data_IF_771150260783
#
_entry.id   IF_771150260783
#
_cell.length_a   1.000
_cell.length_b   1.000
_cell.length_c   1.000
_cell.angle_alpha   90.00
_cell.angle_beta   90.00
_cell.angle_gamma   90.00
#
_symmetry.space_group_name_H-M   'P 1'
#
loop_
_entity.id
_entity.type
_entity.pdbx_description
1 polymer ?
#
# COMPACT_ATOMS: atom_id res chain seq x y z
N UNK A 1 13.43 -12.35 12.03
CA UNK A 1 12.62 -11.62 10.70
C UNK A 1 11.92 -10.50 11.15
N UNK A 2 12.06 -9.16 10.78
CA UNK A 2 11.64 -7.86 11.09
C UNK A 2 10.06 -7.70 10.86
N UNK A 3 9.30 -6.94 11.11
CA UNK A 3 8.56 -6.88 10.21
C UNK A 3 8.15 -4.95 10.43
N UNK A 4 7.11 -4.55 9.39
CA UNK A 4 7.56 -2.95 8.84
C UNK A 4 5.91 -2.99 8.49
N UNK A 5 5.89 -1.93 9.20
CA UNK A 5 4.56 -1.54 8.41
C UNK A 5 4.57 0.13 7.95
N UNK A 6 4.20 0.10 6.75
CA UNK A 6 4.11 1.44 6.32
C UNK A 6 2.99 2.10 5.94
N UNK A 7 2.07 3.13 6.54
CA UNK A 7 1.74 4.25 6.60
C UNK A 7 1.85 5.02 4.89
N UNK A 8 0.61 5.36 4.33
CA UNK A 8 0.62 5.79 3.28
C UNK A 8 -0.71 6.68 3.12
N UNK A 9 -0.49 7.79 3.20
CA UNK A 9 -1.88 8.95 3.03
C UNK A 9 -2.28 9.50 1.82
N UNK A 10 -2.97 9.46 1.37
CA UNK A 10 -3.37 9.69 -0.12
C UNK A 10 -4.89 10.28 -0.41
N UNK A 11 -4.67 11.31 -1.44
CA UNK A 11 -5.39 11.86 -0.83
C UNK A 11 -6.06 11.83 -2.60
N UNK A 12 -7.36 11.04 -3.40
CA UNK A 12 -7.52 11.16 -4.43
C UNK A 12 -6.63 10.68 -5.68
N UNK A 13 -5.88 9.79 -5.08
CA UNK A 13 -4.40 9.71 -6.19
C UNK A 13 -4.44 8.24 -6.46
N UNK A 14 -4.96 7.63 -7.14
CA UNK A 14 -4.69 6.52 -7.43
C UNK A 14 -4.19 5.70 -8.04
N UNK A 15 -3.51 6.87 -9.12
CA UNK A 15 -2.35 6.52 -10.10
C UNK A 15 -0.79 6.22 -9.04
N UNK A 16 -0.87 7.07 -8.49
CA UNK A 16 0.33 7.48 -7.49
C UNK A 16 0.67 6.38 -6.62
N UNK A 17 -0.84 5.83 -5.92
CA UNK A 17 -0.36 4.92 -5.28
C UNK A 17 -0.08 3.71 -5.54
N UNK A 18 -0.34 3.73 -7.13
CA UNK A 18 -0.59 2.13 -7.46
C UNK A 18 1.15 2.34 -7.67
N UNK A 19 1.98 3.05 -8.03
CA UNK A 19 3.28 3.35 -8.68
C UNK A 19 3.65 3.00 -7.46
N UNK A 20 3.69 3.63 -6.50
CA UNK A 20 4.09 3.56 -5.24
C UNK A 20 4.62 2.34 -4.32
N UNK A 21 2.94 1.21 -4.68
CA UNK A 21 3.15 0.27 -4.05
C UNK A 21 4.54 -0.68 -5.12
N UNK A 22 4.12 -0.63 -5.92
CA UNK A 22 5.09 -1.40 -7.19
C UNK A 22 7.06 -0.69 -6.57
N UNK A 23 6.83 0.32 -6.50
CA UNK A 23 8.56 0.70 -5.91
C UNK A 23 8.45 -0.28 -4.56
N UNK A 24 7.76 0.12 -3.80
CA UNK A 24 8.05 -0.51 -2.51
C UNK A 24 8.17 -1.79 -2.47
N UNK A 25 7.37 -2.49 -3.45
CA UNK A 25 7.53 -4.25 -3.82
C UNK A 25 9.02 -4.33 -3.99
N UNK A 26 9.58 -3.66 -5.12
CA UNK A 26 10.84 -4.21 -5.86
C UNK A 26 12.22 -3.53 -4.71
N UNK A 27 11.99 -2.42 -4.15
CA UNK A 27 12.81 -1.79 -2.52
C UNK A 27 13.41 -2.91 -1.89
N UNK A 28 11.58 -3.85 -1.92
CA UNK A 28 12.09 -4.81 -0.50
C UNK A 28 12.40 -6.06 -0.72
N UNK A 29 12.41 -6.20 -2.01
CA UNK A 29 12.79 -7.65 -2.51
C UNK A 29 13.52 -8.20 -1.58
N UNK A 30 15.18 -7.86 -1.15
CA UNK A 30 16.16 -8.17 -0.72
C UNK A 30 16.24 -8.47 0.42
N UNK A 31 14.65 -7.70 1.18
CA UNK A 31 14.76 -7.70 2.66
C UNK A 31 14.29 -9.24 3.23
N UNK A 32 14.51 -9.52 4.34
CA UNK A 32 14.26 -10.86 4.85
C UNK A 32 13.18 -10.13 5.98
N UNK A 33 12.49 -9.61 5.20
CA UNK A 33 11.13 -8.75 6.50
C UNK A 33 9.69 -8.67 6.24
N UNK A 34 8.87 -8.65 6.91
CA UNK A 34 7.59 -8.94 6.55
C UNK A 34 6.90 -7.35 6.58
N UNK A 35 6.35 -7.02 5.15
CA UNK A 35 6.26 -5.53 5.21
C UNK A 35 4.85 -5.62 5.14
N UNK A 36 4.19 -4.86 5.65
CA UNK A 36 2.49 -4.02 5.47
C UNK A 36 2.56 -3.02 5.22
N UNK A 37 1.33 -2.85 4.74
CA UNK A 37 0.98 -1.62 3.71
C UNK A 37 -0.48 -1.25 4.16
N UNK A 38 -0.54 -0.23 4.97
CA UNK A 38 -1.87 1.03 5.65
C UNK A 38 -2.00 1.81 4.79
N UNK A 39 -3.02 1.97 4.03
CA UNK A 39 -3.27 3.24 2.55
C UNK A 39 -4.27 4.06 3.72
N UNK A 40 -4.89 5.59 3.90
CA UNK A 40 -5.65 5.73 4.10
C UNK A 40 -5.61 7.16 3.37
N UNK A 41 -6.85 6.44 2.28
CA UNK A 41 -7.78 7.75 1.37
C UNK A 41 -8.28 8.72 1.99
N UNK A 42 -8.17 9.93 2.07
CA UNK A 42 -8.82 10.51 2.65
C UNK A 42 -9.24 11.68 1.36
N UNK A 43 -10.27 10.89 0.45
CA UNK A 43 -10.98 11.61 -0.59
C UNK A 43 -12.41 10.96 -0.32
N UNK A 44 -13.38 12.30 0.02
CA UNK A 44 -14.35 12.26 -0.04
C UNK A 44 -15.43 11.68 -1.19
N UNK A 45 -14.82 11.89 -2.30
CA UNK A 45 -15.64 11.71 -3.89
C UNK A 45 -15.48 9.93 -4.19
N UNK A 46 -13.97 9.53 -3.95
CA UNK A 46 -14.10 8.48 -4.93
C UNK A 46 -13.23 7.53 -3.50
N UNK A 47 -13.10 6.40 -3.79
CA UNK A 47 -13.81 4.94 -2.69
C UNK A 47 -12.28 4.76 -3.54
N UNK A 48 -11.16 3.98 -3.04
CA UNK A 48 -10.45 3.16 -3.91
C UNK A 48 -10.95 1.57 -3.22
N UNK A 49 -11.00 0.70 -4.49
CA UNK A 49 -11.65 -0.18 -4.41
C UNK A 49 -10.65 -1.61 -5.55
N UNK A 50 -9.89 -0.79 -5.81
CA UNK A 50 -8.33 -1.85 -6.18
C UNK A 50 -8.00 -3.08 -5.25
N UNK A 51 -7.52 -4.34 -6.03
CA UNK A 51 -7.37 -5.29 -4.77
C UNK A 51 -5.83 -5.16 -5.12
N UNK A 52 -4.88 -5.13 -4.08
CA UNK A 52 -3.73 -5.31 -4.20
C UNK A 52 -3.35 -6.80 -3.40
N UNK A 53 -3.49 -8.00 -4.04
CA UNK A 53 -2.95 -9.61 -3.50
C UNK A 53 -2.14 -9.71 -3.98
N UNK A 54 -1.63 -10.50 -3.71
CA UNK A 54 -0.41 -11.62 -4.24
C UNK A 54 0.61 -10.66 -4.56
N UNK A 55 1.25 -9.91 -4.28
CA UNK A 55 2.28 -9.06 -4.19
C UNK A 55 3.39 -9.53 -3.66
N UNK A 56 4.00 -9.92 -4.45
CA UNK A 56 5.39 -10.84 -3.81
C UNK A 56 6.23 -10.47 -2.64
N UNK A 57 6.87 -9.53 -2.12
CA UNK A 57 7.54 -8.64 -1.22
C UNK A 57 6.89 -8.30 -0.03
N UNK A 58 5.58 -7.83 -0.67
CA UNK A 58 4.29 -7.24 0.31
C UNK A 58 3.72 -8.45 1.28
N UNK A 59 3.39 -8.64 2.21
CA UNK A 59 2.32 -9.59 3.11
C UNK A 59 1.08 -9.43 3.27
N UNK A 60 0.75 -7.94 3.27
CA UNK A 60 -0.34 -7.36 3.35
C UNK A 60 -0.67 -5.78 3.15
N UNK A 61 -1.80 -5.58 2.46
CA UNK A 61 -2.26 -4.35 2.31
C UNK A 61 -3.18 -4.15 2.59
N UNK A 62 -3.66 -2.76 3.12
CA UNK A 62 -5.04 -2.42 3.59
C UNK A 62 -5.08 -1.09 3.28
N UNK A 63 -6.78 -0.77 2.49
CA UNK A 63 -6.99 0.14 2.40
C UNK A 63 -8.20 0.86 2.91
N UNK A 64 -7.83 2.28 3.92
CA UNK A 64 -9.15 2.49 4.85
C UNK A 64 -9.17 3.33 3.74
N UNK A 65 -10.53 3.79 3.28
CA UNK A 65 -11.23 5.22 2.48
C UNK A 65 -11.88 5.55 3.63
N UNK A 66 -11.44 7.03 3.95
CA UNK A 66 -12.26 7.90 4.84
C UNK A 66 -13.34 8.61 4.43
N UNK A 67 -14.47 8.92 5.03
CA UNK A 67 -15.26 10.20 4.23
C UNK A 67 -14.86 11.08 4.68
#
# INVERSE_FOLDING_TARGET
>A
MKKYIILIPIYNDRESLAKLIENINIETKDLNSKISIIVVNDASSQQIIDNYQNIENISFIEIINMK
#
